data_IF_223862438978
#
_entry.id   IF_223862438978
#
_cell.length_a   1.000
_cell.length_b   1.000
_cell.length_c   1.000
_cell.angle_alpha   90.00
_cell.angle_beta   90.00
_cell.angle_gamma   90.00
#
_symmetry.space_group_name_H-M   'P 1'
#
loop_
_entity.id
_entity.type
_entity.pdbx_description
1 polymer ?
#
# COMPACT_ATOMS: atom_id res chain seq x y z
N UNK A 1 4.98 -30.24 -37.44
CA UNK A 1 4.53 -30.03 -35.57
C UNK A 1 4.23 -28.56 -35.86
N UNK A 2 3.07 -28.18 -35.42
CA UNK A 2 2.69 -26.77 -35.69
C UNK A 2 3.78 -25.68 -34.68
N UNK A 3 3.74 -24.79 -35.26
CA UNK A 3 3.85 -23.59 -34.65
C UNK A 3 3.45 -23.12 -32.99
N UNK A 4 2.38 -23.00 -33.03
CA UNK A 4 1.18 -23.10 -31.73
C UNK A 4 1.30 -24.43 -30.85
N UNK A 5 1.99 -25.49 -31.34
CA UNK A 5 2.16 -26.58 -30.04
C UNK A 5 3.51 -25.75 -29.46
N UNK A 6 4.50 -26.01 -30.29
CA UNK A 6 5.82 -25.24 -29.70
C UNK A 6 5.60 -24.03 -29.00
N UNK A 7 4.57 -22.88 -29.09
CA UNK A 7 4.18 -21.49 -28.23
C UNK A 7 3.49 -22.16 -27.09
N UNK A 8 2.19 -22.86 -26.97
CA UNK A 8 1.81 -23.48 -25.46
C UNK A 8 3.01 -24.26 -25.08
N UNK A 9 3.75 -25.19 -25.23
CA UNK A 9 4.92 -25.86 -24.58
C UNK A 9 5.97 -25.24 -24.26
N UNK A 10 6.70 -23.73 -24.88
CA UNK A 10 7.45 -23.21 -24.19
C UNK A 10 6.56 -21.85 -23.48
N UNK A 11 5.41 -21.83 -23.26
CA UNK A 11 4.60 -21.11 -22.50
C UNK A 11 4.34 -22.18 -20.62
N UNK A 12 4.02 -23.34 -21.61
CA UNK A 12 3.94 -24.14 -19.49
C UNK A 12 5.53 -24.51 -19.40
N UNK A 13 6.73 -24.78 -19.63
CA UNK A 13 8.06 -24.72 -19.34
C UNK A 13 8.46 -23.24 -18.48
N UNK A 14 8.16 -22.04 -19.13
CA UNK A 14 8.11 -21.15 -18.40
C UNK A 14 7.78 -20.93 -17.14
N UNK A 15 6.32 -21.74 -16.45
CA UNK A 15 5.74 -21.73 -15.71
C UNK A 15 6.26 -22.51 -14.80
N UNK A 16 6.94 -23.50 -15.01
CA UNK A 16 6.97 -25.24 -14.21
C UNK A 16 8.15 -25.10 -13.57
N UNK A 17 8.64 -23.91 -12.57
CA UNK A 17 9.73 -24.04 -11.89
C UNK A 17 9.58 -22.53 -10.83
N UNK A 18 8.57 -22.60 -10.15
CA UNK A 18 9.07 -21.42 -8.76
C UNK A 18 8.51 -22.52 -7.67
N UNK A 19 9.62 -22.32 -7.02
CA UNK A 19 9.47 -22.85 -5.42
C UNK A 19 8.91 -21.72 -4.59
N UNK A 20 7.74 -22.11 -3.99
CA UNK A 20 6.76 -21.39 -3.38
C UNK A 20 7.44 -20.81 -2.17
N UNK A 21 8.17 -19.52 -2.04
CA UNK A 21 8.65 -18.74 -0.77
C UNK A 21 7.72 -17.63 -0.63
N UNK A 22 6.33 -17.66 0.13
CA UNK A 22 5.68 -16.68 0.09
C UNK A 22 5.65 -16.37 1.36
N UNK A 23 6.65 -14.90 1.40
CA UNK A 23 6.50 -13.64 2.51
C UNK A 23 5.77 -12.96 1.55
N UNK A 24 4.43 -12.42 2.19
CA UNK A 24 3.50 -11.07 1.38
C UNK A 24 4.20 -10.07 2.33
N UNK A 25 4.07 -9.14 1.67
CA UNK A 25 3.98 -8.05 1.56
C UNK A 25 2.96 -7.07 2.32
N UNK A 26 2.89 -6.03 3.35
CA UNK A 26 1.52 -5.76 3.92
C UNK A 26 0.74 -5.56 2.87
N UNK A 27 -0.82 -5.48 3.39
CA UNK A 27 -1.79 -5.28 1.91
C UNK A 27 -2.96 -4.59 2.76
N UNK A 28 -3.17 -3.77 1.83
CA UNK A 28 -3.82 -2.49 2.51
C UNK A 28 -5.62 -2.91 1.66
N UNK A 29 -6.60 -2.65 2.16
CA UNK A 29 -8.21 -2.65 1.86
C UNK A 29 -8.07 -1.19 0.87
N UNK A 30 -7.70 -0.37 1.30
CA UNK A 30 -7.37 1.21 1.29
C UNK A 30 -6.28 1.73 0.11
N UNK A 31 -5.23 0.76 -0.65
CA UNK A 31 -4.82 1.05 -0.77
C UNK A 31 -4.61 2.49 -1.93
N UNK A 32 -5.40 2.39 -2.68
CA UNK A 32 -5.20 4.27 -3.19
C UNK A 32 -4.81 5.12 -2.28
N UNK A 33 -4.94 4.80 -0.95
CA UNK A 33 -4.37 6.04 -0.22
C UNK A 33 -2.79 5.75 0.29
N UNK A 34 -2.40 4.65 -0.04
CA UNK A 34 -0.97 3.94 0.38
C UNK A 34 -0.07 3.87 -1.26
N UNK A 35 -0.48 4.54 -2.29
CA UNK A 35 0.05 4.70 -3.79
C UNK A 35 1.53 4.35 -3.02
N UNK A 36 2.15 5.51 -2.44
CA UNK A 36 3.84 5.74 -2.13
C UNK A 36 4.51 4.65 -1.70
N UNK A 37 3.72 3.65 -0.46
CA UNK A 37 4.08 2.78 0.20
C UNK A 37 3.76 1.83 -0.97
N UNK A 38 3.70 1.12 -2.15
CA UNK A 38 3.31 0.11 -2.63
C UNK A 38 4.98 0.85 -4.57
N UNK A 39 4.48 2.28 -4.68
CA UNK A 39 5.46 2.13 -5.68
C UNK A 39 5.73 3.81 -5.44
N UNK A 40 7.29 4.08 -6.00
CA UNK A 40 8.01 5.31 -5.16
C UNK A 40 7.86 5.99 -6.63
N UNK A 41 7.20 5.67 -7.82
CA UNK A 41 6.93 6.70 -9.03
C UNK A 41 5.90 7.46 -8.41
N UNK A 42 4.72 7.30 -7.16
CA UNK A 42 3.41 8.03 -6.75
C UNK A 42 4.03 9.31 -5.96
N UNK A 43 5.60 9.12 -5.27
CA UNK A 43 5.99 10.12 -4.29
C UNK A 43 5.81 11.85 -5.07
N UNK A 44 5.34 12.31 -4.23
CA UNK A 44 4.70 13.92 -4.68
C UNK A 44 3.72 14.17 -5.67
N UNK A 45 2.95 12.71 -5.79
CA UNK A 45 1.57 13.00 -7.04
C UNK A 45 0.67 14.26 -6.61
N UNK A 46 0.55 14.97 -5.69
CA UNK A 46 -0.23 16.26 -5.61
C UNK A 46 0.95 16.97 -5.86
N UNK A 47 0.65 18.05 -6.51
CA UNK A 47 1.31 19.21 -6.92
C UNK A 47 1.02 20.56 -5.41
N UNK A 48 2.38 21.02 -5.19
CA UNK A 48 2.91 21.99 -4.30
C UNK A 48 2.30 21.69 -2.71
N UNK A 49 1.78 20.25 -2.35
CA UNK A 49 1.31 20.22 -0.89
C UNK A 49 2.31 18.93 -0.75
N UNK A 50 2.18 18.87 0.98
CA UNK A 50 2.88 18.02 1.89
C UNK A 50 1.44 17.44 2.30
N UNK A 51 2.31 15.64 2.19
CA UNK A 51 0.52 15.32 2.60
C UNK A 51 1.10 14.32 3.51
N UNK A 52 0.51 14.00 4.40
CA UNK A 52 0.81 12.99 5.58
C UNK A 52 -0.58 11.38 5.58
N UNK A 53 0.00 10.49 5.31
CA UNK A 53 -1.24 9.09 5.64
C UNK A 53 -0.87 8.80 6.28
N UNK A 54 -1.51 8.27 7.50
CA UNK A 54 -1.81 7.05 8.82
C UNK A 54 -2.38 5.97 7.99
N UNK A 55 -2.03 4.76 8.27
CA UNK A 55 -3.22 3.63 8.08
C UNK A 55 -3.20 2.01 9.18
N UNK A 56 -3.72 2.41 9.64
CA UNK A 56 -4.13 1.04 10.65
C UNK A 56 -4.90 0.36 9.97
N UNK A 57 -4.48 -1.16 10.67
CA UNK A 57 -5.28 -2.20 9.82
C UNK A 57 -4.63 -3.04 10.95
N UNK A 58 -5.99 -3.91 11.50
CA UNK A 58 -6.30 -5.14 12.07
C UNK A 58 -6.40 -6.35 11.58
N UNK A 59 -5.66 -7.21 11.42
CA UNK A 59 -6.43 -8.27 10.56
C UNK A 59 -6.46 -9.52 11.34
N UNK A 60 -7.95 -10.57 10.97
CA UNK A 60 -8.09 -11.64 11.64
C UNK A 60 -7.81 -11.24 13.40
N UNK A 61 -9.21 -10.32 12.83
CA UNK A 61 -9.88 -10.37 14.63
C UNK A 61 -10.10 -11.21 14.84
N UNK A 62 -10.05 -11.83 16.34
CA UNK A 62 -10.47 -12.92 17.19
C UNK A 62 -9.97 -14.27 16.87
N UNK A 63 -9.09 -14.34 15.49
CA UNK A 63 -8.43 -16.03 15.46
C UNK A 63 -7.27 -16.16 16.51
N UNK A 64 -7.55 -17.21 17.18
CA UNK A 64 -6.55 -17.69 18.15
C UNK A 64 -6.08 -19.21 17.37
N UNK A 65 -4.82 -19.07 17.41
CA UNK A 65 -4.36 -20.29 17.42
C UNK A 65 -4.43 -21.12 18.40
N UNK A 66 -4.56 -22.41 18.84
CA UNK A 66 -4.76 -23.35 19.99
C UNK A 66 -3.58 -24.04 19.98
N UNK A 67 -2.94 -24.02 21.03
CA UNK A 67 -1.27 -24.78 21.16
C UNK A 67 -1.84 -26.08 21.43
N UNK A 68 -1.49 -27.17 20.55
CA UNK A 68 -1.84 -28.76 20.66
C UNK A 68 -1.26 -29.20 22.51
N UNK A 69 -2.70 -29.53 22.94
CA UNK A 69 -2.32 -29.88 24.66
C UNK A 69 -2.00 -28.89 25.55
N UNK A 70 -2.47 -27.83 25.42
CA UNK A 70 -2.20 -26.48 26.28
C UNK A 70 -3.76 -25.84 26.31
N UNK A 71 -4.06 -25.06 27.34
CA UNK A 71 -5.64 -24.20 27.46
C UNK A 71 -5.35 -22.96 27.06
N UNK A 72 -3.69 -22.88 26.29
CA UNK A 72 -3.53 -21.50 25.63
C UNK A 72 -3.90 -21.46 24.66
N UNK A 73 -4.19 -20.42 24.13
CA UNK A 73 -4.63 -19.66 22.72
C UNK A 73 -3.64 -18.51 22.55
N UNK A 74 -3.04 -18.49 21.18
CA UNK A 74 -2.09 -17.16 21.04
C UNK A 74 -2.99 -16.90 20.11
N UNK A 75 -3.26 -15.48 20.47
CA UNK A 75 -3.78 -14.57 19.38
C UNK A 75 -2.60 -14.64 18.39
N UNK A 76 -3.01 -14.63 17.32
CA UNK A 76 -2.17 -14.82 15.78
C UNK A 76 -2.97 -13.63 14.83
N UNK A 77 -3.76 -12.59 15.09
CA UNK A 77 -4.31 -11.64 13.98
C UNK A 77 -2.60 -10.63 13.74
N UNK A 78 -2.61 -10.20 12.64
CA UNK A 78 -1.74 -9.10 11.96
C UNK A 78 -2.35 -8.19 12.50
N UNK A 79 -1.27 -7.13 12.53
CA UNK A 79 -1.41 -5.78 12.62
C UNK A 79 -0.58 -4.86 11.71
N UNK A 80 -1.30 -4.06 11.28
CA UNK A 80 -0.24 -3.25 10.48
C UNK A 80 -0.58 -1.54 10.50
N UNK A 81 0.64 -0.75 10.72
CA UNK A 81 0.54 0.73 11.03
C UNK A 81 1.82 1.14 10.23
N UNK A 82 0.75 1.81 8.96
CA UNK A 82 1.52 2.76 7.87
C UNK A 82 1.69 4.31 8.24
N UNK A 83 2.82 4.83 8.20
CA UNK A 83 2.73 6.37 7.96
C UNK A 83 3.38 6.68 6.40
N UNK A 84 3.20 7.31 5.75
CA UNK A 84 3.36 8.07 4.62
C UNK A 84 3.32 9.75 4.74
N UNK A 85 4.72 10.11 4.15
CA UNK A 85 4.40 12.06 4.62
C UNK A 85 5.04 12.51 2.75
N UNK A 86 4.64 12.80 2.03
CA UNK A 86 5.09 12.61 0.62
C UNK A 86 5.04 14.34 0.28
N UNK A 87 5.79 14.95 -0.50
CA UNK A 87 5.71 16.13 -1.32
C UNK A 87 6.67 16.32 -2.45
N UNK A 88 5.80 17.51 -3.36
CA UNK A 88 6.53 17.19 -4.44
C UNK A 88 7.49 18.86 -4.71
N UNK A 89 8.46 18.87 -4.99
CA UNK A 89 9.82 20.16 -4.58
C UNK A 89 10.02 21.01 -6.02
N UNK A 90 9.49 21.83 -6.39
CA UNK A 90 9.44 22.57 -7.68
C UNK A 90 11.14 22.52 -8.06
N UNK A 91 11.74 22.85 -7.38
CA UNK A 91 13.39 23.16 -7.18
C UNK A 91 14.05 21.78 -8.21
N UNK A 92 14.09 20.95 -7.57
CA UNK A 92 14.14 19.45 -8.12
C UNK A 92 13.43 18.78 -8.93
N UNK A 93 12.34 18.93 -9.45
CA UNK A 93 11.14 18.74 -10.11
C UNK A 93 10.54 17.40 -9.80
N UNK A 94 10.51 17.19 -8.99
CA UNK A 94 10.58 15.75 -8.27
C UNK A 94 9.36 15.69 -7.16
N UNK A 95 9.29 14.55 -6.43
CA UNK A 95 8.50 14.24 -5.15
C UNK A 95 9.65 13.36 -3.99
N UNK A 96 9.32 13.83 -3.36
CA UNK A 96 10.28 13.16 -2.03
C UNK A 96 9.13 12.44 -1.12
N UNK A 97 9.35 11.27 -0.57
CA UNK A 97 8.60 10.60 0.10
C UNK A 97 9.28 9.58 1.56
N UNK A 98 8.76 9.71 2.06
CA UNK A 98 8.96 9.08 3.56
C UNK A 98 8.00 7.83 3.94
N UNK A 99 8.24 6.57 3.98
CA UNK A 99 7.19 5.51 4.53
C UNK A 99 7.81 4.97 5.78
N UNK A 100 7.08 4.97 6.71
CA UNK A 100 7.38 3.91 7.52
C UNK A 100 6.39 2.82 8.14
N UNK A 101 6.67 1.44 8.16
CA UNK A 101 5.71 0.85 8.19
C UNK A 101 6.02 -0.15 9.44
N UNK A 102 5.12 -0.86 10.87
CA UNK A 102 5.38 -1.76 10.86
C UNK A 102 4.12 -2.66 10.86
N UNK A 103 4.31 -3.79 10.78
CA UNK A 103 3.78 -4.64 10.50
C UNK A 103 4.11 -6.25 11.40
N UNK A 104 2.62 -6.06 11.92
CA UNK A 104 3.01 -7.40 12.77
C UNK A 104 2.26 -8.93 12.48
N UNK A 105 3.02 -9.70 12.03
CA UNK A 105 2.26 -10.91 11.52
C UNK A 105 2.43 -12.25 12.24
N UNK A 106 1.38 -12.66 13.23
CA UNK A 106 1.88 -13.87 13.93
C UNK A 106 2.88 -13.08 15.27
N UNK A 107 3.95 -14.56 15.14
CA UNK A 107 5.28 -13.75 16.19
C UNK A 107 6.18 -13.39 15.43
N UNK A 108 5.80 -12.87 14.11
CA UNK A 108 7.03 -11.76 13.39
C UNK A 108 6.47 -10.49 13.64
N UNK A 109 7.72 -9.75 13.84
CA UNK A 109 7.32 -8.37 13.44
C UNK A 109 8.45 -7.30 12.58
N UNK A 110 7.70 -6.69 11.79
CA UNK A 110 9.03 -5.97 10.85
C UNK A 110 8.50 -4.89 11.06
N UNK A 111 10.12 -3.76 10.99
CA UNK A 111 9.53 -2.47 10.47
C UNK A 111 10.47 -2.09 9.73
N UNK A 112 9.57 -1.17 8.79
CA UNK A 112 10.45 -0.62 7.46
C UNK A 112 10.34 0.51 7.40
N UNK A 113 11.68 1.29 7.13
CA UNK A 113 11.92 2.72 6.65
C UNK A 113 12.05 2.99 5.14
N UNK A 114 11.52 3.76 4.64
CA UNK A 114 11.63 3.92 2.91
C UNK A 114 11.43 4.88 3.00
N UNK A 115 12.51 5.99 1.89
CA UNK A 115 12.92 6.75 1.82
C UNK A 115 13.03 7.26 -0.01
N UNK A 116 12.48 7.75 -0.83
CA UNK A 116 12.28 7.98 -2.09
C UNK A 116 12.20 9.53 -3.01
N UNK A 117 12.94 9.16 -4.26
CA UNK A 117 12.56 10.19 -4.49
C UNK A 117 11.78 9.61 -6.23
N UNK A 118 10.87 10.42 -6.76
CA UNK A 118 9.81 10.70 -7.82
C UNK A 118 10.25 11.76 -8.87
N UNK A 119 11.37 11.38 -10.07
CA UNK A 119 11.54 12.57 -10.89
C UNK A 119 9.96 12.82 -11.63
N UNK A 120 8.99 13.85 -11.91
CA UNK A 120 8.18 14.15 -12.79
C UNK A 120 8.14 14.77 -13.93
N UNK A 121 7.94 13.92 -15.12
CA UNK A 121 7.70 14.50 -16.49
C UNK A 121 6.44 14.78 -16.50
N UNK A 122 6.43 16.36 -17.15
CA UNK A 122 4.89 16.96 -17.52
C UNK A 122 4.98 16.12 -18.96
N UNK A 123 4.00 15.55 -19.59
CA UNK A 123 2.97 15.07 -21.05
C UNK A 123 2.19 15.53 -20.77
N UNK A 124 2.06 16.02 -22.18
CA UNK A 124 0.07 16.71 -22.94
C UNK A 124 -0.95 16.23 -22.16
N UNK A 125 -1.17 15.27 -21.63
CA UNK A 125 -1.92 14.30 -21.36
C UNK A 125 -2.17 13.86 -19.77
N UNK A 126 -0.49 14.04 -18.88
CA UNK A 126 -0.99 14.04 -17.40
C UNK A 126 0.48 13.80 -17.40
N UNK A 127 0.58 13.27 -16.09
CA UNK A 127 1.87 13.88 -15.38
C UNK A 127 2.74 11.69 -15.51
N UNK A 128 4.12 11.50 -15.67
CA UNK A 128 4.59 10.72 -15.39
C UNK A 128 5.74 10.63 -14.45
N UNK A 129 5.83 9.82 -13.13
CA UNK A 129 6.45 9.98 -12.10
C UNK A 129 7.29 8.15 -12.26
N UNK A 130 8.86 9.18 -12.30
CA UNK A 130 9.80 7.47 -12.36
C UNK A 130 10.68 7.84 -11.01
N UNK A 131 10.33 6.71 -10.17
CA UNK A 131 10.69 6.68 -8.28
C UNK A 131 11.01 5.94 -8.38
N UNK A 132 12.38 6.22 -7.38
CA UNK A 132 13.38 5.40 -6.69
C UNK A 132 13.19 5.16 -5.50
N UNK A 133 13.26 4.48 -4.61
CA UNK A 133 13.22 4.15 -2.83
C UNK A 133 14.38 2.96 -2.31
N UNK A 134 14.84 4.18 -1.77
CA UNK A 134 15.79 3.41 -0.76
C UNK A 134 15.18 2.84 0.43
N UNK A 135 15.14 1.31 0.80
CA UNK A 135 14.49 0.82 2.37
C UNK A 135 15.16 0.01 3.08
N UNK A 136 14.99 0.01 4.12
CA UNK A 136 15.22 -0.66 5.19
C UNK A 136 14.99 -1.30 5.94
N UNK A 137 14.89 -2.97 6.22
CA UNK A 137 13.60 -3.58 7.06
C UNK A 137 14.29 -4.18 8.11
N UNK A 138 13.50 -4.10 9.27
CA UNK A 138 13.86 -4.96 10.52
C UNK A 138 12.82 -6.07 10.66
N UNK A 139 13.69 -7.34 11.04
CA UNK A 139 12.59 -8.51 10.87
C UNK A 139 12.77 -8.53 12.63
N UNK A 140 11.95 -9.07 13.69
CA UNK A 140 12.28 -9.57 14.83
C UNK A 140 11.12 -10.68 15.44
N UNK A 141 11.60 -11.65 15.96
CA UNK A 141 11.00 -12.46 16.63
C UNK A 141 9.95 -11.83 18.12
N UNK A 142 9.07 -12.10 18.09
CA UNK A 142 7.99 -11.44 19.00
C UNK A 142 8.41 -12.39 20.68
N UNK A 143 9.17 -12.38 21.30
CA UNK A 143 9.61 -13.05 22.34
C UNK A 143 8.82 -14.01 23.41
N UNK A 144 7.50 -12.80 23.80
CA UNK A 144 6.82 -12.92 24.81
C UNK A 144 5.60 -14.29 24.11
N UNK A 145 5.97 -14.83 23.26
CA UNK A 145 4.45 -15.59 22.52
C UNK A 145 5.16 -16.74 21.85
N UNK A 146 6.76 -16.73 22.01
CA UNK A 146 7.38 -17.98 21.21
C UNK A 146 7.54 -18.88 22.36
N UNK A 147 7.40 -20.34 22.01
CA UNK A 147 7.79 -21.74 22.56
C UNK A 147 8.01 -22.43 21.72
N UNK A 148 9.97 -22.20 21.67
CA UNK A 148 10.39 -23.54 20.90
C UNK A 148 10.11 -25.13 21.27
N UNK A 149 10.16 -26.03 19.81
CA UNK A 149 9.80 -27.11 20.21
C UNK A 149 11.05 -28.01 21.08
N UNK A 150 11.40 -27.34 20.48
CA UNK A 150 12.95 -27.69 21.24
C UNK A 150 13.69 -26.97 22.31
N UNK A 151 14.02 -26.64 23.63
CA UNK A 151 14.59 -25.47 24.09
C UNK A 151 16.14 -25.67 23.71
N UNK A 152 16.69 -24.17 23.58
CA UNK A 152 17.83 -23.72 23.42
C UNK A 152 18.39 -24.18 21.61
N UNK A 153 17.17 -23.72 21.07
CA UNK A 153 17.53 -24.01 19.56
C UNK A 153 18.39 -22.53 19.05
N UNK A 154 19.66 -22.75 18.61
CA UNK A 154 20.57 -21.72 18.64
C UNK A 154 19.75 -20.63 17.57
N UNK A 155 19.09 -20.99 16.55
CA UNK A 155 18.26 -20.13 15.38
C UNK A 155 17.46 -19.31 16.09
N UNK A 156 16.70 -19.93 16.72
CA UNK A 156 15.76 -18.77 17.55
C UNK A 156 15.75 -18.04 18.21
N UNK A 157 17.11 -18.21 19.47
CA UNK A 157 17.81 -17.23 20.13
C UNK A 157 18.61 -16.42 19.76
N UNK A 158 19.06 -16.76 18.30
CA UNK A 158 19.66 -15.56 17.48
C UNK A 158 18.71 -14.70 16.67
N UNK A 159 17.33 -14.71 16.56
CA UNK A 159 16.63 -14.30 16.00
C UNK A 159 15.49 -13.11 17.18
N UNK A 160 15.82 -13.87 18.34
CA UNK A 160 14.98 -13.42 19.31
C UNK A 160 16.47 -11.59 20.27
N UNK A 161 17.43 -12.45 19.92
CA UNK A 161 18.58 -11.38 20.16
C UNK A 161 18.73 -10.48 19.28
N UNK A 162 19.40 -10.56 17.92
CA UNK A 162 19.95 -9.89 16.52
C UNK A 162 19.00 -9.91 15.45
N UNK A 163 17.87 -8.69 15.21
CA UNK A 163 16.94 -8.49 14.96
C UNK A 163 17.69 -8.36 13.34
N UNK A 164 16.80 -9.15 11.98
CA UNK A 164 17.81 -9.38 10.94
C UNK A 164 17.25 -7.65 10.44
N UNK A 165 18.25 -7.00 9.82
CA UNK A 165 18.77 -6.20 9.16
C UNK A 165 18.60 -6.43 7.81
N UNK A 166 17.73 -5.72 7.08
CA UNK A 166 17.88 -5.77 5.48
C UNK A 166 18.22 -4.26 4.16
N UNK A 167 18.67 -4.27 3.79
CA UNK A 167 18.65 -2.97 2.59
C UNK A 167 18.06 -3.47 1.53
N UNK A 168 16.77 -2.61 1.27
CA UNK A 168 15.96 -2.65 -0.32
C UNK A 168 16.18 -1.69 -1.12
N UNK A 169 16.10 -2.16 -2.55
CA UNK A 169 16.09 -1.02 -3.42
C UNK A 169 14.32 -1.10 -3.97
N UNK A 170 13.91 -0.17 -4.28
CA UNK A 170 12.53 -0.43 -5.18
C UNK A 170 12.34 0.66 -6.31
N UNK A 171 12.07 0.51 -7.35
CA UNK A 171 11.65 1.20 -8.51
C UNK A 171 9.78 1.42 -8.72
N UNK A 172 10.04 2.37 -9.28
CA UNK A 172 8.49 2.63 -10.11
C UNK A 172 8.21 3.27 -10.55
N UNK A 173 7.02 3.47 -11.73
CA UNK A 173 6.58 3.92 -12.98
C UNK A 173 5.29 4.14 -12.58
N UNK A 174 4.55 6.15 -12.42
CA UNK A 174 3.26 6.06 -11.88
C UNK A 174 2.93 7.32 -13.19
N UNK A 175 1.97 7.00 -13.71
CA UNK A 175 1.13 8.22 -14.69
C UNK A 175 -0.20 8.57 -14.23
N UNK A 176 -0.36 9.66 -14.33
CA UNK A 176 -1.77 10.21 -13.55
C UNK A 176 -1.45 11.27 -14.78
N UNK A 177 -3.09 11.40 -15.52
CA UNK A 177 -4.16 11.64 -16.21
C UNK A 177 -4.83 12.92 -15.77
N UNK A 178 -5.87 13.52 -15.80
CA UNK A 178 -7.19 13.99 -14.92
C UNK A 178 -7.64 13.47 -14.25
N UNK A 179 -8.59 12.16 -14.82
CA UNK A 179 -9.33 11.43 -14.62
C UNK A 179 -9.06 9.91 -14.39
N UNK A 180 -7.90 9.56 -14.52
CA UNK A 180 -7.04 7.88 -14.53
C UNK A 180 -5.70 7.97 -14.01
N UNK A 181 -5.36 6.98 -13.17
CA UNK A 181 -3.90 6.75 -13.02
C UNK A 181 -3.70 5.42 -13.45
N UNK A 182 -2.54 4.93 -13.71
CA UNK A 182 -2.06 3.91 -13.65
C UNK A 182 0.00 3.32 -12.94
N UNK A 183 0.28 2.98 -12.51
CA UNK A 183 1.13 2.67 -12.18
C UNK A 183 1.66 1.29 -11.95
N UNK A 184 3.53 1.03 -12.20
CA UNK A 184 4.02 -0.26 -12.04
C UNK A 184 5.01 -0.04 -11.35
N UNK A 185 5.34 -1.21 -10.17
CA UNK A 185 6.17 -0.98 -9.48
C UNK A 185 7.04 -2.32 -9.55
N UNK A 186 8.59 -2.46 -8.83
CA UNK A 186 9.20 -3.57 -8.56
C UNK A 186 9.79 -3.00 -6.84
N UNK A 187 9.83 -4.02 -5.86
CA UNK A 187 10.10 -3.74 -4.70
C UNK A 187 10.78 -5.18 -4.52
N UNK A 188 11.51 -4.78 -3.23
CA UNK A 188 12.30 -5.63 -2.44
C UNK A 188 13.32 -5.70 -3.95
N UNK A 189 13.79 -5.25 -4.71
CA UNK A 189 14.78 -5.67 -5.50
C UNK A 189 16.37 -6.43 -5.47
N UNK A 190 16.63 -6.14 -3.69
CA UNK A 190 18.22 -6.31 -3.57
C UNK A 190 18.04 -7.49 -2.04
N UNK A 191 17.32 -8.48 -2.80
CA UNK A 191 16.90 -9.75 -1.59
C UNK A 191 17.90 -10.58 -0.80
N UNK A 192 19.15 -9.86 -1.08
CA UNK A 192 20.30 -10.65 -0.18
C UNK A 192 21.62 -9.82 0.60
N UNK A 193 20.90 -8.47 0.28
CA UNK A 193 21.95 -7.21 0.84
C UNK A 193 21.18 -7.10 2.72
N UNK A 194 21.90 -8.05 3.06
CA UNK A 194 22.05 -7.35 5.14
C UNK A 194 22.72 -7.12 5.33
N UNK A 195 22.48 -5.81 6.11
CA UNK A 195 23.39 -5.28 7.19
C UNK A 195 23.67 -6.11 8.48
N UNK A 196 22.77 -6.98 9.24
CA UNK A 196 23.08 -7.34 10.37
C UNK A 196 22.10 -8.56 10.52
N UNK A 197 22.60 -9.75 11.07
CA UNK A 197 22.26 -11.23 11.29
C UNK A 197 22.77 -12.45 10.54
N UNK A 198 22.00 -13.62 10.98
CA UNK A 198 22.79 -14.88 10.12
C UNK A 198 21.83 -15.17 9.06
N UNK A 199 22.81 -15.56 8.18
CA UNK A 199 22.55 -15.73 6.80
C UNK A 199 21.88 -16.29 6.00
N UNK A 200 20.97 -17.07 6.75
CA UNK A 200 20.18 -18.38 6.10
C UNK A 200 18.76 -18.33 6.46
N UNK A 201 18.25 -17.03 7.62
CA UNK A 201 16.99 -17.21 8.25
C UNK A 201 15.90 -16.04 7.44
N UNK A 202 16.32 -15.21 6.21
CA UNK A 202 15.37 -14.22 5.46
C UNK A 202 15.60 -14.48 4.53
N UNK A 203 14.92 -14.64 3.43
CA UNK A 203 14.74 -14.61 2.12
C UNK A 203 13.61 -13.63 1.56
N UNK A 204 14.24 -12.05 1.52
CA UNK A 204 12.83 -11.03 0.98
C UNK A 204 12.36 -11.52 -0.62
N UNK A 205 10.75 -12.62 -0.55
CA UNK A 205 10.44 -12.26 -2.14
C UNK A 205 10.51 -10.62 -2.56
N UNK A 206 10.74 -10.98 -4.26
CA UNK A 206 10.31 -9.20 -5.09
C UNK A 206 8.92 -9.70 -5.22
N UNK A 207 8.90 -8.70 -4.73
CA UNK A 207 7.28 -8.05 -5.27
C UNK A 207 6.71 -7.08 -6.85
N UNK A 208 6.12 -7.22 -7.62
CA UNK A 208 5.66 -6.88 -8.65
C UNK A 208 4.36 -6.33 -8.98
N UNK A 209 4.15 -4.19 -8.63
CA UNK A 209 2.55 -4.16 -8.19
C UNK A 209 2.59 -3.61 -9.68
N UNK A 210 1.11 -3.89 -10.17
CA UNK A 210 0.28 -3.35 -11.36
C UNK A 210 -1.04 -2.42 -10.43
N UNK A 211 -0.78 -1.12 -10.76
CA UNK A 211 -1.99 -0.71 -10.26
C UNK A 211 -2.79 0.69 -10.86
N UNK A 212 -3.97 1.24 -10.70
CA UNK A 212 -5.05 1.90 -11.88
C UNK A 212 -6.23 2.26 -11.43
N UNK A 213 -6.83 2.71 -11.53
CA UNK A 213 -8.14 3.90 -11.27
C UNK A 213 -8.66 4.50 -12.01
N UNK A 214 -9.58 4.97 -12.13
CA UNK A 214 -10.60 5.95 -13.14
C UNK A 214 -11.57 6.46 -12.52
N UNK A 215 -11.84 7.40 -12.70
CA UNK A 215 -12.54 8.67 -12.00
C UNK A 215 -14.12 8.72 -13.10
N UNK A 216 -14.91 8.69 -12.78
CA UNK A 216 -15.74 8.53 -13.82
C UNK A 216 -17.09 9.50 -13.03
N UNK A 217 -16.76 10.87 -13.86
CA UNK A 217 -18.33 11.59 -13.32
C UNK A 217 -19.84 11.38 -14.00
N UNK A 218 -20.54 10.74 -13.25
CA UNK A 218 -21.93 10.84 -13.79
C UNK A 218 -22.42 12.01 -14.42
N UNK A 219 -22.79 11.58 -16.22
CA UNK A 219 -23.52 13.17 -16.74
C UNK A 219 -24.54 13.44 -16.23
N UNK A 220 -25.37 12.57 -15.59
CA UNK A 220 -26.95 13.64 -15.41
C UNK A 220 -26.47 14.07 -13.84
N UNK A 221 -25.62 13.71 -13.23
CA UNK A 221 -25.69 14.05 -11.66
C UNK A 221 -24.23 14.72 -11.26
N UNK A 222 -24.08 15.69 -11.70
CA UNK A 222 -22.16 16.14 -11.74
C UNK A 222 -21.83 15.71 -10.02
N UNK A 223 -23.16 15.98 -8.79
CA UNK A 223 -22.64 15.60 -7.21
C UNK A 223 -22.07 14.28 -7.09
N UNK A 224 -22.10 13.27 -8.53
CA UNK A 224 -21.68 11.54 -8.04
C UNK A 224 -20.60 11.78 -8.85
N UNK A 225 -19.45 11.31 -8.09
CA UNK A 225 -18.29 10.12 -9.52
C UNK A 225 -18.12 8.61 -8.70
N UNK A 226 -18.02 7.93 -9.89
CA UNK A 226 -17.93 6.50 -9.40
C UNK A 226 -16.30 5.90 -10.13
N UNK A 227 -15.63 5.83 -8.67
CA UNK A 227 -14.02 5.59 -9.17
C UNK A 227 -13.34 3.61 -8.58
N UNK A 228 -13.44 3.15 -10.38
CA UNK A 228 -13.22 1.65 -10.13
C UNK A 228 -11.59 2.21 -10.30
N UNK A 229 -10.77 1.43 -9.43
CA UNK A 229 -9.37 1.25 -8.66
C UNK A 229 -8.70 -0.25 -8.96
N UNK A 230 -7.73 -0.56 -9.02
CA UNK A 230 -7.48 -2.28 -8.97
C UNK A 230 -6.06 -2.06 -8.98
N UNK A 231 -5.15 -2.48 -7.91
CA UNK A 231 -3.86 -3.26 -7.77
C UNK A 231 -3.95 -5.16 -8.01
N UNK A 232 -2.84 -5.26 -8.96
CA UNK A 232 -2.34 -6.33 -9.22
C UNK A 232 -1.24 -6.61 -8.51
N UNK A 233 -1.03 -7.76 -7.35
CA UNK A 233 0.28 -8.00 -6.78
C UNK A 233 0.97 -9.31 -7.15
N UNK A 234 2.16 -9.29 -7.64
CA UNK A 234 2.71 -10.59 -7.62
C UNK A 234 4.17 -10.85 -6.86
N UNK A 235 4.68 -12.40 -6.54
CA UNK A 235 5.70 -12.45 -6.10
C UNK A 235 6.59 -13.84 -7.04
N UNK A 236 5.98 -13.47 -8.34
CA UNK A 236 6.28 -14.55 -9.53
C UNK A 236 5.79 -16.03 -9.06
N UNK A 237 5.20 -15.94 -7.83
CA UNK A 237 4.83 -17.39 -7.28
C UNK A 237 3.21 -17.41 -7.03
N UNK A 238 2.84 -16.30 -6.68
CA UNK A 238 1.05 -15.96 -6.29
C UNK A 238 0.85 -14.79 -7.30
N UNK A 239 -0.20 -14.87 -7.79
CA UNK A 239 -1.09 -13.78 -7.88
C UNK A 239 -2.21 -12.96 -7.30
N UNK A 240 -2.12 -11.82 -6.70
CA UNK A 240 -3.35 -11.42 -5.79
C UNK A 240 -4.27 -10.02 -6.64
N UNK A 241 -5.00 -10.07 -6.87
CA UNK A 241 -6.07 -9.58 -7.37
C UNK A 241 -6.73 -8.54 -6.43
N UNK A 242 -6.85 -6.98 -6.15
CA UNK A 242 -7.65 -6.87 -5.23
C UNK A 242 -8.60 -5.71 -6.18
N UNK A 243 -9.60 -5.41 -6.60
CA UNK A 243 -10.90 -4.24 -6.78
C UNK A 243 -11.76 -3.80 -5.96
N UNK A 244 -11.49 -2.06 -6.06
CA UNK A 244 -11.67 -1.37 -5.05
C UNK A 244 -13.04 -0.57 -6.13
N UNK A 245 -14.28 -0.55 -5.65
CA UNK A 245 -15.14 0.63 -6.06
C UNK A 245 -15.27 1.81 -5.69
N UNK A 246 -15.34 3.09 -5.46
CA UNK A 246 -16.11 3.28 -4.50
C UNK A 246 -16.85 4.51 -5.52
N UNK A 247 -18.00 5.18 -5.00
CA UNK A 247 -18.70 5.79 -5.20
C UNK A 247 -18.29 7.46 -4.36
N UNK A 248 -18.58 8.21 -4.47
CA UNK A 248 -17.77 9.81 -3.67
C UNK A 248 -19.33 10.48 -4.64
N UNK A 249 -19.91 11.20 -3.51
CA UNK A 249 -20.85 12.35 -3.55
C UNK A 249 -20.61 13.69 -2.91
N UNK A 250 -20.64 14.72 -3.70
CA UNK A 250 -20.31 15.62 -3.90
C UNK A 250 -18.70 16.46 -3.14
N UNK A 251 -17.70 15.24 -3.33
CA UNK A 251 -16.60 15.50 -3.02
C UNK A 251 -15.97 15.14 -1.62
N UNK A 252 -17.28 14.72 -0.81
CA UNK A 252 -17.27 15.01 1.16
C UNK A 252 -17.73 13.84 1.17
N UNK A 253 -18.32 12.68 1.02
CA UNK A 253 -18.64 11.57 1.27
C UNK A 253 -18.38 10.69 0.01
N UNK A 254 -17.93 9.19 0.72
CA UNK A 254 -17.89 8.28 0.18
C UNK A 254 -17.63 6.78 0.37
N UNK A 255 -18.08 5.99 -0.47
CA UNK A 255 -18.60 4.48 0.23
C UNK A 255 -17.88 3.38 -1.08
N UNK A 256 -17.97 2.42 -0.86
CA UNK A 256 -17.73 1.20 -1.85
C UNK A 256 -17.68 -0.11 -0.98
N UNK A 257 -17.13 -0.85 -2.64
CA UNK A 257 -16.70 -2.40 -2.26
C UNK A 257 -15.55 -2.74 -2.37
N UNK A 258 -14.88 -3.26 -1.65
CA UNK A 258 -13.43 -4.10 -1.55
C UNK A 258 -13.47 -5.14 -1.69
N UNK A 259 -12.87 -5.92 -3.35
CA UNK A 259 -12.75 -7.75 -3.52
C UNK A 259 -11.60 -7.87 -3.49
N UNK A 260 -11.17 -8.51 -2.32
CA UNK A 260 -9.84 -9.51 -2.65
C UNK A 260 -10.02 -10.93 -3.31
N UNK A 261 -8.99 -11.42 -4.12
CA UNK A 261 -9.44 -12.82 -5.22
C UNK A 261 -9.27 -13.38 -3.79
N UNK A 262 -10.20 -14.57 -3.78
CA UNK A 262 -9.73 -15.40 -2.73
C UNK A 262 -9.46 -15.60 -1.04
N UNK A 263 -9.56 -14.29 -0.86
CA UNK A 263 -9.02 -13.74 0.44
C UNK A 263 -10.54 -12.77 1.10
N UNK A 264 -11.17 -11.90 0.74
CA UNK A 264 -12.12 -11.10 1.69
C UNK A 264 -12.85 -10.71 0.74
N UNK A 265 -14.29 -9.62 1.23
CA UNK A 265 -14.89 -9.05 0.46
C UNK A 265 -15.10 -8.47 2.10
N UNK A 266 -14.79 -6.70 1.35
CA UNK A 266 -15.07 -5.52 2.48
C UNK A 266 -15.77 -4.35 2.00
N UNK A 267 -16.19 -3.63 2.98
CA UNK A 267 -17.16 -2.37 2.75
C UNK A 267 -16.28 -1.11 3.07
N UNK A 268 -15.79 0.25 2.76
CA UNK A 268 -15.43 1.03 3.15
C UNK A 268 -16.45 2.16 2.56
N UNK A 269 -16.50 3.46 3.34
CA UNK A 269 -16.70 4.77 3.85
C UNK A 269 -15.80 5.30 4.17
N UNK A 270 -16.01 6.51 3.89
CA UNK A 270 -15.33 7.60 4.41
C UNK A 270 -15.77 9.13 4.31
N UNK A 271 -14.92 9.94 4.52
CA UNK A 271 -15.31 11.54 4.20
C UNK A 271 -14.19 12.42 4.08
N UNK A 272 -14.24 13.36 3.37
CA UNK A 272 -13.32 14.86 3.27
C UNK A 272 -14.73 15.87 4.32
N UNK A 273 -14.69 16.37 5.47
CA UNK A 273 -15.64 16.76 6.29
C UNK A 273 -15.56 18.45 6.36
N UNK A 274 -14.26 18.83 5.61
CA UNK A 274 -14.06 20.17 5.14
C UNK A 274 -13.67 20.38 3.96
N UNK A 275 -14.15 19.74 2.44
CA UNK A 275 -13.75 19.61 1.62
C UNK A 275 -14.10 21.50 1.09
N UNK A 276 -15.51 21.83 1.53
CA UNK A 276 -16.24 23.07 1.29
C UNK A 276 -15.36 24.37 2.18
N UNK A 277 -14.60 23.82 3.17
CA UNK A 277 -14.53 24.88 4.43
C UNK A 277 -14.02 26.37 3.50
N UNK A 278 -13.77 27.17 4.45
CA UNK A 278 -13.34 28.78 3.47
C UNK A 278 -11.64 28.27 4.36
N UNK A 279 -11.54 27.97 5.25
CA UNK A 279 -10.22 27.54 5.52
C UNK A 279 -9.53 26.20 4.91
N UNK A 280 -8.29 26.95 3.78
CA UNK A 280 -7.55 26.31 3.08
C UNK A 280 -6.72 24.97 3.85
N UNK A 281 -6.39 25.44 5.19
CA UNK A 281 -5.70 24.15 6.36
C UNK A 281 -6.71 23.43 6.66
N UNK A 282 -7.69 22.96 6.49
CA UNK A 282 -8.92 22.17 6.89
C UNK A 282 -8.99 21.01 5.72
N UNK A 283 -9.05 21.86 4.61
CA UNK A 283 -9.82 21.24 3.04
C UNK A 283 -8.92 19.57 2.85
N UNK A 284 -8.19 19.83 3.36
CA UNK A 284 -6.90 18.45 2.80
C UNK A 284 -7.54 17.24 3.42
N UNK A 285 -8.25 17.28 4.84
CA UNK A 285 -8.48 16.31 5.49
C UNK A 285 -9.05 14.96 4.77
N UNK A 286 -8.58 13.95 4.99
CA UNK A 286 -9.54 12.76 4.22
C UNK A 286 -9.44 11.46 5.01
N UNK A 287 -10.54 10.96 5.72
CA UNK A 287 -10.89 9.87 6.77
C UNK A 287 -11.30 8.74 6.16
N UNK A 288 -11.31 7.65 6.37
CA UNK A 288 -12.49 6.47 6.41
C UNK A 288 -11.70 4.74 6.92
N UNK A 289 -12.88 4.11 6.90
CA UNK A 289 -12.74 2.80 7.14
C UNK A 289 -13.14 1.93 6.39
N UNK A 290 -12.91 0.77 6.39
CA UNK A 290 -12.65 -0.31 5.93
C UNK A 290 -13.21 -1.76 7.00
N UNK A 291 -14.06 -2.50 6.53
CA UNK A 291 -14.14 -3.77 7.60
C UNK A 291 -14.46 -4.55 6.52
N UNK A 292 -13.65 -5.67 6.22
CA UNK A 292 -13.76 -6.78 5.68
C UNK A 292 -13.62 -8.45 5.97
N UNK A 293 -14.61 -8.45 5.33
CA UNK A 293 -15.50 -9.93 5.99
C UNK A 293 -14.44 -10.99 5.17
N UNK A 294 -13.68 -12.43 6.08
CA UNK A 294 -12.85 -12.79 5.28
C UNK A 294 -13.50 -14.08 5.15
N UNK A 295 -13.33 -14.33 3.17
CA UNK A 295 -14.43 -15.53 2.66
C UNK A 295 -12.97 -16.62 2.48
N UNK A 296 -11.52 -16.66 2.71
CA UNK A 296 -10.56 -17.62 2.64
C UNK A 296 -11.04 -18.98 4.34
N UNK A 297 -10.71 -19.92 4.46
CA UNK A 297 -10.85 -21.09 4.93
C UNK A 297 -10.27 -20.49 6.28
N UNK A 298 -9.57 -19.60 6.56
CA UNK A 298 -9.27 -18.86 8.01
C UNK A 298 -10.40 -18.19 8.41
N UNK A 299 -11.81 -17.63 7.38
CA UNK A 299 -12.70 -17.22 7.90
C UNK A 299 -13.98 -17.75 7.86
N UNK A 300 -14.26 -19.20 7.83
CA UNK A 300 -14.91 -19.94 8.23
C UNK A 300 -15.69 -20.31 9.32
N UNK A 301 -16.89 -20.31 9.56
CA UNK A 301 -17.90 -20.02 11.14
C UNK A 301 -17.52 -20.97 11.99
N UNK A 302 -16.03 -21.69 12.42
CA UNK A 302 -15.75 -23.03 13.15
C UNK A 302 -14.97 -21.90 14.49
N UNK A 303 -15.34 -22.48 15.75
CA UNK A 303 -14.53 -21.82 16.92
C UNK A 303 -12.89 -21.33 17.14
N UNK A 304 -12.31 -20.25 16.69
CA UNK A 304 -11.15 -19.69 16.65
C UNK A 304 -10.90 -19.24 15.11
N UNK A 305 -11.90 -18.99 14.31
CA UNK A 305 -11.32 -18.18 13.37
C UNK A 305 -12.09 -16.99 12.78
N UNK A 306 -11.48 -16.18 12.33
CA UNK A 306 -11.09 -14.82 11.79
C UNK A 306 -12.84 -14.05 11.93
N UNK A 307 -13.10 -12.87 12.83
CA UNK A 307 -14.59 -12.26 12.93
C UNK A 307 -14.02 -11.00 11.37
N UNK A 308 -13.03 -11.28 11.18
CA UNK A 308 -12.35 -10.31 9.17
C UNK A 308 -11.60 -9.23 10.06
N UNK A 309 -10.88 -8.44 9.17
CA UNK A 309 -10.63 -7.43 9.12
C UNK A 309 -11.19 -5.63 9.51
N UNK A 310 -10.37 -5.04 10.17
CA UNK A 310 -10.21 -3.59 10.44
C UNK A 310 -9.47 -2.63 9.58
N UNK A 311 -9.82 -1.50 9.09
CA UNK A 311 -8.92 -0.91 8.71
C UNK A 311 -9.38 1.03 8.51
N UNK A 312 -8.34 1.78 9.01
CA UNK A 312 -8.46 2.79 9.33
C UNK A 312 -7.57 3.85 8.45
N UNK A 313 -7.74 4.96 7.82
CA UNK A 313 -7.07 5.69 7.28
C UNK A 313 -7.36 7.03 7.65
N UNK A 314 -6.53 7.75 7.87
CA UNK A 314 -6.44 9.29 8.10
C UNK A 314 -5.31 9.82 6.95
N UNK A 315 -5.74 10.91 6.09
CA UNK A 315 -4.66 11.63 4.97
C UNK A 315 -5.33 12.99 5.56
N UNK A 316 -3.96 13.81 5.36
CA UNK A 316 -4.06 14.74 5.58
C UNK A 316 -3.42 15.70 4.38
N UNK A 317 -4.09 16.60 3.26
CA UNK A 317 -2.70 17.18 2.72
C UNK A 317 -2.69 18.93 2.68
N UNK A 318 -1.70 19.61 3.09
CA UNK A 318 -1.83 21.10 2.42
C UNK A 318 -1.19 21.59 1.53
N UNK A 319 -1.55 23.03 1.06
CA UNK A 319 -0.38 23.91 0.12
C UNK A 319 1.08 24.06 1.20
N UNK A 320 2.09 24.02 0.87
CA UNK A 320 2.74 24.40 1.07
C UNK A 320 3.73 25.80 1.03
N UNK A 321 3.38 26.22 -0.71
CA UNK A 321 3.93 27.10 -1.29
C UNK A 321 2.65 28.51 -1.48
N UNK A 322 2.54 29.28 -0.68
CA UNK A 322 1.80 30.78 -1.15
C UNK A 322 1.28 30.77 -2.39
N UNK A 323 0.45 31.30 -2.74
CA UNK A 323 0.31 31.66 -4.03
C UNK A 323 0.89 32.73 -4.30
N UNK A 324 1.64 33.08 -5.72
CA UNK A 324 2.49 34.03 -6.02
C UNK A 324 0.99 35.01 -6.46
N UNK A 325 0.99 36.11 -5.48
CA UNK A 325 -0.61 37.08 -5.66
C UNK A 325 0.73 37.85 -7.07
N UNK A 326 0.76 37.65 -8.44
CA UNK A 326 1.34 38.79 -9.25
C UNK A 326 0.66 40.06 -8.65
N UNK A 327 1.15 40.65 -8.15
CA UNK A 327 0.90 42.55 -7.57
C UNK A 327 1.41 43.20 -9.42
N UNK A 328 0.93 42.46 -10.30
CA UNK A 328 0.51 43.45 -11.48
C UNK A 328 -0.19 44.51 -11.77
N UNK A 329 0.40 45.69 -12.02
CA UNK A 329 -0.97 46.56 -11.71
C UNK A 329 -1.29 46.12 -13.47
N UNK A 330 -2.52 46.34 -12.93
CA UNK A 330 -4.46 46.49 -13.45
C UNK A 330 -4.91 45.04 -13.77
N UNK A 331 -5.98 44.80 -12.91
CA UNK A 331 -6.87 43.52 -14.12
C UNK A 331 -6.78 42.52 -12.55
N UNK A 332 -7.48 42.07 -11.47
CA UNK A 332 -7.92 40.83 -11.14
C UNK A 332 -8.62 39.87 -11.98
N UNK A 333 -7.69 39.48 -12.54
CA UNK A 333 -8.12 38.23 -13.53
C UNK A 333 -7.74 37.30 -12.34
N UNK A 334 -8.86 36.88 -11.75
CA UNK A 334 -8.50 35.36 -11.06
C UNK A 334 -8.35 34.32 -11.81
N UNK A 335 -7.29 34.02 -12.34
CA UNK A 335 -6.72 32.66 -12.98
C UNK A 335 -6.32 31.42 -12.10
N UNK A 336 -7.60 31.05 -11.56
CA UNK A 336 -8.13 30.11 -11.14
C UNK A 336 -8.51 29.15 -12.12
N UNK A 337 -7.86 28.82 -12.96
CA UNK A 337 -8.15 27.74 -13.97
C UNK A 337 -7.70 26.26 -12.88
N UNK A 338 -8.98 25.36 -12.53
CA UNK A 338 -9.11 24.38 -11.77
C UNK A 338 -7.84 23.40 -12.75
N UNK A 339 -6.75 23.25 -12.46
CA UNK A 339 -5.85 22.13 -12.93
C UNK A 339 -6.28 21.08 -11.69
N UNK A 340 -7.03 19.64 -12.06
CA UNK A 340 -6.88 18.22 -11.40
C UNK A 340 -6.14 18.10 -10.69
#
# INVERSE_FOLDING_TARGET
MSMRKSITILFFVLFGFFSANAQQDAQFTLFPWAHYYFNPGSAGEQHRTLCFTGLFRQQYMGYRDVIPGTDSALGTGGQQILFNMESYLRKIRGGLGLSLIKDKNGQFENIGLRLGYAYKLNLPTGRLGIGFQLGFLQQSLVDAQFRPIQEGDPIIEALVKDPLMNFDLNFGLFYKANNWYAGLAATQLLTNVRISGNENLMNLARHIYMHGGYIYAVPFDPAWSIEPNFMLKTDLSIVQLDLLLIARYNNILWGGLHYRLDDAVSVVFGAKPFYDDPNPYLKGLDMGIAYSFTTSQLGRFQANRSMGDIELVVRYCFDIFKPEYFSGYGSTRHLYKNQY
#
